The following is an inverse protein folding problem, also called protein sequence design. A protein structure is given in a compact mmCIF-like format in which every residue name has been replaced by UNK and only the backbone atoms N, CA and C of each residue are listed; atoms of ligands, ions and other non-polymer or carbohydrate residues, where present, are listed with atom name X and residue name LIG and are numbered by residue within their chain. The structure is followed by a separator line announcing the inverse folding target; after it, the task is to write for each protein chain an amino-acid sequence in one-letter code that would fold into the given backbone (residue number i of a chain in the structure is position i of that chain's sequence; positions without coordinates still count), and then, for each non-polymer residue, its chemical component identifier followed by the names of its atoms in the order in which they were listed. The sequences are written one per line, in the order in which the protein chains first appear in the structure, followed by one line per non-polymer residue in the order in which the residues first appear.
data_IF_556731533359
#
_entry.id   IF_556731533359
#
_cell.length_a   1.000
_cell.length_b   1.000
_cell.length_c   1.000
_cell.angle_alpha   90.00
_cell.angle_beta   90.00
_cell.angle_gamma   90.00
#
_symmetry.space_group_name_H-M   'P 1'
#
loop_
_entity.id
_entity.type
_entity.pdbx_description
1 polymer ?
#
# COMPACT_ATOMS: atom_id res chain seq x y z
N UNK A 1 5.71 21.92 7.13
CA UNK A 1 3.86 21.77 7.15
C UNK A 1 3.31 20.85 5.53
N UNK A 2 3.93 21.40 4.65
CA UNK A 2 3.56 20.82 3.24
C UNK A 2 4.24 19.54 2.86
N UNK A 3 5.30 19.46 3.32
CA UNK A 3 5.92 17.72 2.72
C UNK A 3 4.81 16.88 3.97
N UNK A 4 4.42 17.27 5.20
CA UNK A 4 3.53 16.07 6.09
C UNK A 4 1.98 16.07 5.43
N UNK A 5 2.10 17.48 4.89
CA UNK A 5 0.36 16.71 3.71
C UNK A 5 0.64 16.34 2.96
N UNK A 6 2.05 16.30 1.88
CA UNK A 6 2.19 15.07 0.88
C UNK A 6 2.06 14.06 1.12
N UNK A 7 2.92 13.56 2.01
CA UNK A 7 2.58 12.24 3.38
C UNK A 7 1.58 11.77 3.45
N UNK A 8 0.66 12.46 3.73
CA UNK A 8 -0.45 12.30 4.19
C UNK A 8 -1.44 12.01 3.26
N UNK A 9 -1.32 12.54 2.19
CA UNK A 9 -2.59 12.26 0.72
C UNK A 9 -1.55 11.44 0.32
N UNK A 10 -0.67 10.97 0.23
CA UNK A 10 0.28 9.64 -0.15
C UNK A 10 -0.04 8.43 0.32
N UNK A 11 -0.25 8.45 1.71
CA UNK A 11 -0.97 7.18 2.38
C UNK A 11 -2.49 6.99 2.31
N UNK A 12 -3.04 8.30 1.99
CA UNK A 12 -4.34 7.85 1.83
C UNK A 12 -4.79 7.58 0.40
N UNK A 13 -4.17 8.17 -0.51
CA UNK A 13 -4.09 7.10 -2.06
C UNK A 13 -4.00 6.21 -1.75
N UNK A 14 -2.76 5.84 -1.05
CA UNK A 14 -2.40 4.23 -0.53
C UNK A 14 -3.25 3.00 -0.39
N UNK A 15 -3.71 3.72 0.94
CA UNK A 15 -4.79 3.11 1.32
C UNK A 15 -6.05 2.54 0.48
N UNK A 16 -6.42 3.86 -0.16
CA UNK A 16 -7.73 3.50 -1.67
C UNK A 16 -7.34 2.75 -2.70
N UNK A 17 -5.62 2.60 -3.18
CA UNK A 17 -6.00 1.66 -3.93
C UNK A 17 -5.84 0.25 -3.49
N UNK A 18 -5.89 0.01 -2.13
CA UNK A 18 -5.70 -2.01 -2.17
C UNK A 18 -7.03 -2.31 -2.75
N UNK A 19 -6.12 -3.31 -3.50
CA UNK A 19 -7.85 -4.17 -4.06
C UNK A 19 -8.07 -3.74 -5.46
N UNK A 20 -7.60 -2.53 -5.93
CA UNK A 20 -7.83 -2.20 -7.10
C UNK A 20 -7.44 -3.08 -8.29
N UNK A 21 -6.00 -3.48 -8.04
CA UNK A 21 -5.19 -4.23 -9.00
C UNK A 21 -4.02 -3.48 -9.75
N UNK A 22 -2.43 -4.07 -10.05
CA UNK A 22 -1.81 -3.59 -10.33
C UNK A 22 -1.51 -4.37 -11.79
N UNK A 23 -0.88 -3.41 -12.52
CA UNK A 23 -0.54 -3.52 -13.82
C UNK A 23 1.02 -4.50 -14.22
N UNK A 24 0.90 -5.34 -14.04
CA UNK A 24 2.49 -6.57 -13.68
C UNK A 24 3.16 -6.51 -14.68
N UNK A 25 2.97 -5.62 -15.60
CA UNK A 25 3.63 -5.62 -16.77
C UNK A 25 4.77 -4.06 -16.70
N UNK A 26 4.47 -3.40 -15.96
CA UNK A 26 4.91 -1.99 -15.61
C UNK A 26 5.79 -2.21 -13.96
N UNK A 27 4.68 -1.87 -12.94
CA UNK A 27 5.46 -1.61 -11.51
C UNK A 27 4.33 -1.83 -10.42
N UNK A 28 4.79 -2.11 -9.57
CA UNK A 28 3.79 -2.24 -8.54
C UNK A 28 3.66 -0.87 -7.57
N UNK A 29 4.45 0.31 -7.79
CA UNK A 29 4.30 2.35 -7.59
C UNK A 29 2.62 2.07 -7.69
N UNK A 30 2.14 3.17 -7.00
CA UNK A 30 0.46 3.49 -6.24
C UNK A 30 -0.10 4.17 -8.09
N UNK A 31 1.00 4.69 -8.79
CA UNK A 31 1.32 5.17 -9.74
C UNK A 31 0.43 4.37 -11.31
N UNK A 32 0.67 3.03 -11.10
CA UNK A 32 0.28 2.30 -11.90
C UNK A 32 -0.73 1.34 -11.31
N UNK A 33 -1.38 1.60 -10.18
CA UNK A 33 -2.86 1.19 -9.75
C UNK A 33 -4.04 1.15 -10.74
N UNK A 34 -4.45 -0.10 -11.50
CA UNK A 34 -5.21 -0.19 -12.27
C UNK A 34 -7.11 0.12 -11.61
N UNK A 35 -7.90 0.23 -12.10
CA UNK A 35 -9.36 0.39 -12.06
C UNK A 35 -10.37 1.50 -11.50
N UNK A 36 -11.08 2.15 -11.73
CA UNK A 36 -11.93 2.80 -11.16
C UNK A 36 -11.97 3.01 -9.77
N UNK A 37 -12.52 4.36 -9.23
CA UNK A 37 -12.11 4.63 -7.69
C UNK A 37 -13.23 3.62 -6.77
N UNK A 38 -14.02 3.03 -7.58
CA UNK A 38 -15.26 2.40 -6.70
C UNK A 38 -14.86 0.82 -6.96
N UNK A 39 -13.79 0.48 -8.21
CA UNK A 39 -13.91 -1.12 -8.70
C UNK A 39 -12.51 -1.56 -7.70
N UNK A 40 -12.73 -2.42 -6.60
CA UNK A 40 -11.59 -3.05 -5.87
C UNK A 40 -12.01 -4.39 -6.80
N UNK A 41 -10.81 -5.47 -6.78
CA UNK A 41 -11.25 -6.67 -7.60
C UNK A 41 -10.94 -7.80 -5.89
N UNK A 42 -10.52 -7.22 -4.60
CA UNK A 42 -10.91 -7.72 -3.56
C UNK A 42 -12.03 -7.07 -2.44
N UNK A 43 -12.49 -7.33 -1.95
CA UNK A 43 -13.80 -6.81 -0.81
C UNK A 43 -12.51 -6.51 0.52
N UNK A 44 -12.98 -5.21 0.81
CA UNK A 44 -12.12 -4.99 2.02
C UNK A 44 -13.72 -4.12 3.12
N UNK A 45 -13.38 -4.75 4.34
CA UNK A 45 -14.15 -4.26 5.27
C UNK A 45 -14.30 -3.08 5.41
N UNK A 46 -15.14 -2.04 4.89
CA UNK A 46 -15.84 -0.54 5.19
C UNK A 46 -16.59 -0.28 6.57
N UNK A 47 -17.18 -1.50 6.96
CA UNK A 47 -17.89 -1.17 8.38
C UNK A 47 -16.99 -0.87 9.22
N UNK A 48 -16.11 -1.81 9.59
CA UNK A 48 -15.15 -1.91 10.72
C UNK A 48 -13.88 -1.29 10.67
N UNK A 49 -13.94 -0.33 10.81
CA UNK A 49 -12.75 0.95 10.63
C UNK A 49 -12.21 1.46 11.67
N UNK A 50 -11.21 1.94 11.72
CA UNK A 50 -10.31 2.62 12.55
C UNK A 50 -9.68 3.85 12.27
N UNK A 51 -8.83 4.68 13.15
CA UNK A 51 -7.73 5.21 13.24
C UNK A 51 -6.46 4.40 12.78
N UNK A 52 -6.15 4.30 11.42
CA UNK A 52 -4.77 4.53 11.15
C UNK A 52 -3.28 4.86 11.23
N UNK A 53 -2.48 4.63 12.39
CA UNK A 53 -1.59 5.69 12.32
C UNK A 53 -0.62 5.17 11.61
N UNK A 54 0.09 5.95 10.55
CA UNK A 54 1.04 5.96 9.62
C UNK A 54 2.10 6.22 10.32
N UNK A 55 3.37 6.78 9.18
CA UNK A 55 4.54 6.99 9.75
C UNK A 55 4.68 8.55 9.93
N UNK A 56 5.47 8.83 10.76
CA UNK A 56 5.40 10.18 11.83
C UNK A 56 4.16 10.61 12.30
N UNK A 57 3.75 9.83 13.15
CA UNK A 57 2.06 10.19 13.49
C UNK A 57 1.00 10.79 13.13
N UNK A 58 0.92 10.67 11.43
CA UNK A 58 0.21 10.29 10.23
C UNK A 58 -0.90 9.85 10.69
N UNK A 59 -2.39 10.11 10.88
CA UNK A 59 -3.24 9.37 11.14
C UNK A 59 -3.87 9.46 9.83
N UNK A 60 -4.76 8.61 9.29
CA UNK A 60 -5.83 8.37 7.97
C UNK A 60 -6.91 7.82 9.05
N UNK A 61 -8.02 8.17 9.21
CA UNK A 61 -9.18 8.00 9.50
C UNK A 61 -9.96 7.14 9.20
N UNK A 62 -10.82 6.43 9.32
CA UNK A 62 -12.09 5.44 8.49
C UNK A 62 -11.29 4.41 8.02
N UNK A 63 -10.15 3.94 7.94
CA UNK A 63 -9.20 2.55 7.21
C UNK A 63 -10.00 1.51 8.03
N UNK A 64 -10.04 0.18 6.97
CA UNK A 64 -10.62 -0.88 7.56
C UNK A 64 -9.48 -1.51 8.86
N UNK A 65 -10.02 -2.16 9.61
CA UNK A 65 -9.42 -2.71 10.58
C UNK A 65 -8.28 -3.88 10.26
N UNK A 66 -8.72 -4.46 9.30
CA UNK A 66 -7.99 -5.52 8.57
C UNK A 66 -6.24 -4.96 7.43
N UNK A 67 -6.84 -3.99 7.78
CA UNK A 67 -5.24 -3.32 7.06
C UNK A 67 -4.34 -3.13 8.10
N UNK A 68 -3.32 -3.55 7.83
CA UNK A 68 -1.69 -3.21 8.50
C UNK A 68 -0.80 -2.83 7.67
N UNK A 69 0.10 -2.05 8.18
CA UNK A 69 1.35 -1.30 8.05
C UNK A 69 2.51 -2.31 8.55
N UNK A 70 3.29 -2.87 7.54
CA UNK A 70 4.72 -3.44 7.86
C UNK A 70 5.42 -2.77 7.79
N UNK A 71 6.26 -2.05 8.83
CA UNK A 71 7.71 -0.89 8.39
C UNK A 71 8.96 -2.76 8.22
N UNK A 72 9.36 -2.57 7.38
CA UNK A 72 10.59 -3.65 6.81
C UNK A 72 11.81 -2.83 6.56
N UNK A 73 12.40 -3.07 7.58
CA UNK A 73 13.88 -2.77 7.26
C UNK A 73 14.52 -2.73 5.94
N UNK A 74 14.89 -1.78 5.49
CA UNK A 74 15.67 -1.71 3.73
C UNK A 74 16.60 -2.69 4.09
N UNK A 75 16.28 -3.75 3.72
CA UNK A 75 17.67 -4.84 3.65
C UNK A 75 17.99 -5.22 2.03
N UNK A 76 18.69 -5.38 1.75
CA UNK A 76 19.13 -6.12 0.62
C UNK A 76 19.14 -7.57 0.75
N UNK A 77 18.32 -8.38 0.81
CA UNK A 77 17.87 -9.78 0.87
C UNK A 77 18.80 -10.34 -0.46
N UNK A 78 19.83 -10.43 -0.57
CA UNK A 78 20.85 -11.04 -1.19
C UNK A 78 20.60 -12.63 -1.40
N UNK A 79 19.38 -13.02 -2.26
CA UNK A 79 19.17 -14.54 -2.52
C UNK A 79 20.52 -14.87 -3.10
N UNK A 80 21.31 -16.19 -2.63
CA UNK A 80 22.28 -16.99 -3.06
C UNK A 80 21.99 -17.19 -4.82
N UNK A 81 22.75 -17.05 -5.48
CA UNK A 81 22.57 -17.14 -6.84
C UNK A 81 22.07 -18.86 -7.07
N UNK A 82 21.11 -19.36 -7.95
CA UNK A 82 20.93 -20.85 -7.57
C UNK A 82 21.25 -21.09 -9.14
N UNK A 83 22.43 -21.87 -9.33
CA UNK A 83 23.39 -22.27 -10.18
C UNK A 83 22.09 -23.46 -10.98
N UNK A 84 21.73 -23.50 -11.96
CA UNK A 84 20.77 -24.48 -12.61
C UNK A 84 22.30 -25.71 -12.86
N UNK A 85 22.02 -26.82 -12.75
CA UNK A 85 22.94 -27.83 -13.46
C UNK A 85 21.71 -28.78 -14.75
N UNK A 86 22.45 -28.47 -16.08
CA UNK A 86 21.97 -28.57 -17.36
C UNK A 86 22.43 -31.05 -17.29
#
# INVERSE_FOLDING_TARGET
MEEKAAALHTVESAVQALGRGFDVTFDSRLLYCKGLAESRIVEVDEEHTRDFVAFDDLVVANVSRDIRRVQVKSRREASGIRSFHE
#
